data_IF_896931411494
#
_entry.id   IF_896931411494
#
_cell.length_a   1.000
_cell.length_b   1.000
_cell.length_c   1.000
_cell.angle_alpha   90.00
_cell.angle_beta   90.00
_cell.angle_gamma   90.00
#
_symmetry.space_group_name_H-M   'P 1'
#
loop_
_entity.id
_entity.type
_entity.pdbx_description
1 polymer ?
#
# COMPACT_ATOMS: atom_id res chain seq x y z
N UNK A 1 4.14 18.12 -16.52
CA UNK A 1 5.02 18.13 -14.80
C UNK A 1 4.58 18.53 -14.28
N UNK A 2 3.74 17.84 -13.14
CA UNK A 2 2.93 18.42 -12.02
C UNK A 2 3.65 19.02 -10.78
N UNK A 3 3.27 20.21 -10.51
CA UNK A 3 4.22 20.97 -9.78
C UNK A 3 4.38 20.28 -8.37
N UNK A 4 6.25 20.61 -7.41
CA UNK A 4 6.30 19.69 -6.32
C UNK A 4 5.19 19.87 -5.43
N UNK A 5 5.04 21.20 -5.38
CA UNK A 5 3.75 21.82 -4.55
C UNK A 5 2.56 20.83 -4.71
N UNK A 6 1.90 20.25 -5.76
CA UNK A 6 0.77 19.79 -6.11
C UNK A 6 1.43 18.35 -5.26
N UNK A 7 2.09 17.45 -5.20
CA UNK A 7 3.04 16.72 -5.05
C UNK A 7 2.77 16.66 -3.56
N UNK A 8 3.29 17.31 -2.76
CA UNK A 8 2.92 17.41 -1.61
C UNK A 8 1.95 17.77 -1.17
N UNK A 9 0.75 18.58 -1.29
CA UNK A 9 -0.56 18.55 -1.28
C UNK A 9 -0.81 17.21 -1.30
N UNK A 10 -0.84 16.47 -2.31
CA UNK A 10 -1.51 15.43 -2.56
C UNK A 10 -1.28 14.07 -1.56
N UNK A 11 0.00 14.16 -0.99
CA UNK A 11 0.18 12.92 -0.02
C UNK A 11 0.15 13.33 1.10
N UNK A 12 -0.72 14.51 1.63
CA UNK A 12 -1.36 14.45 3.06
C UNK A 12 -3.09 14.94 2.56
N UNK A 13 -3.67 14.79 1.57
CA UNK A 13 -5.00 14.71 1.02
C UNK A 13 -5.64 13.21 2.22
N UNK A 14 -6.21 13.50 2.52
CA UNK A 14 -7.37 12.73 3.60
C UNK A 14 -7.33 11.35 2.80
N UNK A 15 -7.79 11.53 1.52
CA UNK A 15 -8.38 10.58 0.67
C UNK A 15 -6.90 9.70 0.08
N UNK A 16 -5.94 10.43 0.16
CA UNK A 16 -4.87 9.46 -0.48
C UNK A 16 -4.44 8.67 0.83
N UNK A 17 -4.32 9.54 2.26
CA UNK A 17 -4.22 8.93 3.22
C UNK A 17 -4.87 7.73 3.13
N UNK A 18 -6.24 7.37 3.17
CA UNK A 18 -6.79 6.50 3.21
C UNK A 18 -6.38 5.27 2.27
N UNK A 19 -6.51 5.45 0.95
CA UNK A 19 -6.10 5.16 0.18
C UNK A 19 -4.72 4.34 0.80
N UNK A 20 -3.77 4.63 0.77
CA UNK A 20 -2.67 4.05 1.20
C UNK A 20 -2.41 3.21 2.29
N UNK A 21 -3.59 3.64 3.34
CA UNK A 21 -4.02 2.81 4.36
C UNK A 21 -4.48 1.26 3.66
N UNK A 22 -5.43 1.46 3.33
CA UNK A 22 -5.73 0.44 2.65
C UNK A 22 -4.44 -0.92 1.96
N UNK A 23 -3.93 -0.37 0.88
CA UNK A 23 -2.81 -0.52 0.32
C UNK A 23 -1.79 -1.38 0.85
N UNK A 24 -1.41 -0.66 2.30
CA UNK A 24 -0.53 -1.13 2.98
C UNK A 24 -0.87 -2.32 3.49
N UNK A 25 -2.25 -2.52 4.28
CA UNK A 25 -3.38 -3.28 4.77
C UNK A 25 -2.86 -4.73 4.03
N UNK A 26 -3.34 -4.34 2.30
CA UNK A 26 -3.73 -5.71 1.57
C UNK A 26 -1.65 -6.05 1.50
N UNK A 27 -0.64 -5.41 1.21
CA UNK A 27 0.25 -5.69 1.17
C UNK A 27 0.84 -6.46 2.48
N UNK A 28 0.58 -5.83 3.40
CA UNK A 28 0.94 -6.62 4.68
C UNK A 28 -0.05 -8.13 4.71
N UNK A 29 -1.20 -8.07 4.81
CA UNK A 29 -1.91 -9.54 3.90
C UNK A 29 -1.44 -10.19 3.24
N UNK A 30 -1.09 -9.74 2.17
CA UNK A 30 -0.56 -10.50 0.98
C UNK A 30 0.79 -11.09 1.10
N UNK A 31 1.82 -10.64 2.41
CA UNK A 31 3.08 -11.10 2.47
C UNK A 31 3.30 -12.04 3.60
N UNK A 32 2.34 -11.31 4.59
CA UNK A 32 1.92 -12.75 5.59
C UNK A 32 1.40 -13.81 5.19
N UNK A 33 0.55 -13.53 3.98
CA UNK A 33 0.08 -15.41 3.15
C UNK A 33 1.64 -16.34 2.69
N UNK A 34 2.08 -15.67 2.05
CA UNK A 34 2.92 -15.98 1.61
C UNK A 34 4.34 -16.59 1.92
N UNK A 35 4.20 -16.12 2.97
CA UNK A 35 5.81 -16.46 4.31
C UNK A 35 5.03 -17.57 5.56
N UNK A 36 3.45 -17.90 5.56
CA UNK A 36 2.49 -18.13 6.01
C UNK A 36 1.96 -20.00 5.22
N UNK A 37 2.03 -19.61 4.04
CA UNK A 37 1.42 -21.28 3.44
C UNK A 37 2.92 -21.82 2.99
N UNK A 38 2.72 -23.49 3.54
CA UNK A 38 3.83 -23.87 3.03
C UNK A 38 3.71 -24.00 1.92
N UNK A 39 4.26 -23.71 1.10
CA UNK A 39 4.33 -24.09 -0.50
C UNK A 39 4.84 -25.52 -0.26
N UNK A 40 4.02 -26.52 -0.33
CA UNK A 40 3.85 -27.83 -0.46
C UNK A 40 3.77 -28.11 -1.60
N UNK A 41 5.07 -27.97 -2.70
CA UNK A 41 4.87 -28.21 -4.06
C UNK A 41 4.28 -29.85 -4.07
N UNK A 42 3.62 -29.85 -4.70
CA UNK A 42 2.94 -31.74 -4.83
C UNK A 42 4.08 -32.31 -5.31
#
# INVERSE_FOLDING_TARGET
MESPEVLAAYDVHPDHVAVVKVLRELAANFLAFDFVSPRDAP
#
